data_IF_512134724238
#
_entry.id   IF_512134724238
#
_cell.length_a   1.000
_cell.length_b   1.000
_cell.length_c   1.000
_cell.angle_alpha   90.00
_cell.angle_beta   90.00
_cell.angle_gamma   90.00
#
_symmetry.space_group_name_H-M   'P 1'
#
loop_
_entity.id
_entity.type
_entity.pdbx_description
1 polymer ?
#
# COMPACT_ATOMS: atom_id res chain seq x y z
N UNK A 1 24.16 -11.65 -38.64
CA UNK A 1 24.68 -13.19 -37.77
C UNK A 1 25.33 -13.02 -36.70
N UNK A 2 26.51 -12.70 -36.97
CA UNK A 2 27.39 -12.73 -35.75
C UNK A 2 26.71 -12.09 -34.18
N UNK A 3 26.32 -10.52 -34.51
CA UNK A 3 25.50 -10.04 -33.37
C UNK A 3 24.31 -10.63 -32.77
N UNK A 4 23.22 -10.91 -33.83
CA UNK A 4 22.10 -11.93 -33.45
C UNK A 4 22.46 -12.68 -32.00
N UNK A 5 23.84 -13.51 -33.16
CA UNK A 5 24.31 -14.62 -31.87
C UNK A 5 24.68 -14.59 -31.03
N UNK A 6 25.27 -13.44 -30.99
CA UNK A 6 25.52 -12.52 -29.10
C UNK A 6 24.49 -12.21 -28.51
N UNK A 7 23.51 -11.98 -28.61
CA UNK A 7 22.44 -11.28 -28.30
C UNK A 7 21.71 -12.92 -27.52
N UNK A 8 21.60 -13.28 -28.39
CA UNK A 8 21.18 -14.87 -28.01
C UNK A 8 21.93 -15.53 -27.39
N UNK A 9 23.12 -15.48 -26.83
CA UNK A 9 23.93 -15.79 -26.11
C UNK A 9 23.87 -15.30 -24.57
N UNK A 10 23.49 -13.83 -24.81
CA UNK A 10 23.45 -13.08 -23.87
C UNK A 10 22.52 -13.28 -23.27
N UNK A 11 21.15 -13.35 -23.96
CA UNK A 11 19.74 -13.44 -23.02
C UNK A 11 19.52 -15.07 -22.54
N UNK A 12 20.44 -16.04 -23.39
CA UNK A 12 20.42 -17.38 -22.49
C UNK A 12 21.32 -17.20 -20.99
N UNK A 13 22.18 -16.50 -21.40
CA UNK A 13 23.16 -16.20 -19.62
C UNK A 13 22.21 -15.35 -18.93
N UNK A 14 21.65 -14.86 -19.13
CA UNK A 14 20.71 -13.89 -18.37
C UNK A 14 19.45 -14.89 -17.65
N UNK A 15 18.51 -15.61 -18.57
CA UNK A 15 17.46 -16.21 -18.29
C UNK A 15 18.25 -17.45 -17.32
N UNK A 16 19.31 -17.98 -17.33
CA UNK A 16 19.86 -19.29 -16.22
C UNK A 16 20.55 -18.63 -15.24
N UNK A 17 20.90 -17.47 -15.22
CA UNK A 17 21.12 -16.85 -13.85
C UNK A 17 19.70 -16.33 -13.42
N UNK A 18 19.11 -15.72 -13.95
CA UNK A 18 17.78 -15.13 -13.47
C UNK A 18 16.82 -16.34 -12.32
N UNK A 19 17.24 -17.70 -12.90
CA UNK A 19 16.39 -18.60 -12.83
C UNK A 19 17.21 -19.66 -11.96
N UNK A 20 18.33 -19.29 -11.79
CA UNK A 20 19.06 -20.28 -11.21
C UNK A 20 18.91 -21.00 -9.60
N UNK A 21 18.87 -21.99 -9.58
CA UNK A 21 18.62 -22.82 -8.42
C UNK A 21 19.07 -22.42 -6.47
N UNK A 22 20.59 -21.62 -6.92
CA UNK A 22 21.05 -21.51 -5.72
C UNK A 22 20.57 -19.83 -5.33
N UNK A 23 19.46 -19.43 -6.30
CA UNK A 23 19.19 -18.29 -5.75
C UNK A 23 18.22 -18.49 -4.47
N UNK A 24 18.04 -17.20 -3.58
CA UNK A 24 17.13 -17.49 -2.34
C UNK A 24 15.76 -16.59 -2.83
N UNK A 25 15.42 -16.00 -4.02
CA UNK A 25 14.32 -15.70 -4.27
C UNK A 25 14.58 -14.81 -5.59
N UNK A 26 12.98 -14.02 -6.50
CA UNK A 26 13.94 -13.62 -7.64
C UNK A 26 14.40 -12.60 -7.78
N UNK A 27 16.00 -12.42 -8.57
CA UNK A 27 16.74 -11.40 -8.72
C UNK A 27 16.80 -10.38 -9.21
N UNK A 28 15.56 -9.28 -9.18
CA UNK A 28 14.63 -8.27 -9.70
C UNK A 28 15.88 -7.34 -10.61
N UNK A 29 16.93 -7.13 -10.68
CA UNK A 29 17.77 -6.78 -11.18
C UNK A 29 18.11 -7.36 -12.65
N UNK A 30 17.90 -8.87 -12.77
CA UNK A 30 18.21 -9.81 -13.82
C UNK A 30 16.97 -9.94 -14.57
N UNK A 31 16.03 -9.86 -13.68
CA UNK A 31 14.71 -9.58 -14.43
C UNK A 31 13.99 -8.47 -15.11
N UNK A 32 14.31 -7.37 -14.62
CA UNK A 32 14.22 -5.78 -15.15
C UNK A 32 15.14 -6.05 -16.76
N UNK A 33 16.63 -5.99 -16.70
CA UNK A 33 18.27 -6.48 -17.44
C UNK A 33 16.77 -6.79 -18.50
N UNK A 34 16.75 -8.43 -18.38
CA UNK A 34 15.80 -8.67 -19.45
C UNK A 34 14.55 -8.28 -20.13
N UNK A 35 13.62 -7.60 -19.53
CA UNK A 35 13.18 -6.63 -19.77
C UNK A 35 13.76 -5.64 -20.96
N UNK A 36 14.62 -4.93 -20.43
CA UNK A 36 15.05 -3.87 -21.21
C UNK A 36 15.69 -4.76 -22.37
N UNK A 37 16.55 -5.64 -22.41
CA UNK A 37 16.83 -6.36 -23.70
C UNK A 37 15.71 -7.01 -24.42
N UNK A 38 14.96 -7.21 -23.91
CA UNK A 38 13.58 -7.95 -24.56
C UNK A 38 12.49 -6.21 -25.71
N UNK A 39 12.57 -5.17 -25.07
CA UNK A 39 12.40 -4.04 -25.40
C UNK A 39 13.02 -3.39 -26.35
N UNK A 40 14.47 -3.42 -26.24
CA UNK A 40 15.11 -2.62 -27.26
C UNK A 40 15.78 -3.61 -28.38
N UNK A 41 15.75 -4.93 -28.44
CA UNK A 41 15.84 -6.05 -29.31
C UNK A 41 14.61 -6.64 -29.55
N UNK A 42 13.84 -6.82 -30.54
CA UNK A 42 12.59 -7.51 -30.30
C UNK A 42 13.19 -8.70 -31.40
N UNK A 43 14.08 -8.43 -32.39
CA UNK A 43 14.20 -9.83 -32.57
C UNK A 43 15.02 -11.36 -31.39
N UNK A 44 15.02 -11.22 -30.52
CA UNK A 44 15.68 -12.07 -29.12
C UNK A 44 14.10 -12.34 -28.64
N UNK A 45 13.50 -11.97 -28.74
CA UNK A 45 12.14 -12.72 -28.30
C UNK A 45 11.53 -13.74 -28.36
N UNK A 46 11.76 -14.21 -29.08
CA UNK A 46 11.03 -15.75 -29.13
C UNK A 46 12.18 -15.99 -28.83
N UNK A 47 13.48 -16.09 -28.87
CA UNK A 47 14.90 -16.65 -28.08
C UNK A 47 14.45 -17.00 -26.41
N UNK A 48 14.13 -15.51 -25.69
CA UNK A 48 13.95 -15.19 -24.59
C UNK A 48 12.77 -16.29 -23.87
N UNK A 49 11.35 -16.35 -25.27
CA UNK A 49 10.61 -17.26 -24.48
C UNK A 49 11.11 -18.43 -24.96
N UNK A 50 11.50 -19.42 -25.78
CA UNK A 50 12.36 -20.60 -25.62
C UNK A 50 13.12 -20.89 -24.77
N UNK A 51 13.83 -20.09 -23.95
CA UNK A 51 14.75 -20.30 -22.84
C UNK A 51 14.02 -20.64 -21.37
N UNK A 52 13.17 -19.52 -21.91
CA UNK A 52 11.67 -19.69 -20.67
C UNK A 52 11.04 -21.03 -20.67
N UNK A 53 10.64 -21.75 -21.69
CA UNK A 53 10.12 -22.81 -21.83
C UNK A 53 11.10 -24.20 -21.36
N UNK A 54 12.45 -23.95 -21.73
CA UNK A 54 13.39 -25.31 -21.24
C UNK A 54 13.26 -25.12 -19.99
N UNK A 55 13.48 -24.07 -19.13
CA UNK A 55 13.19 -23.49 -17.36
C UNK A 55 11.93 -24.13 -17.05
N UNK A 56 10.72 -23.94 -17.51
CA UNK A 56 9.18 -24.38 -17.17
C UNK A 56 9.56 -25.96 -16.99
N UNK A 57 10.39 -26.57 -17.93
CA UNK A 57 10.41 -28.19 -17.79
C UNK A 57 11.90 -28.66 -16.51
N UNK A 58 12.12 -28.12 -15.77
CA UNK A 58 12.29 -28.07 -14.61
C UNK A 58 11.85 -29.21 -14.10
N UNK A 59 11.99 -29.69 -13.25
CA UNK A 59 12.06 -30.97 -12.23
C UNK A 59 12.25 -30.02 -10.80
N UNK A 60 13.04 -28.76 -10.61
CA UNK A 60 13.67 -27.89 -9.63
C UNK A 60 11.89 -26.87 -9.68
N UNK A 61 11.27 -27.10 -7.87
CA UNK A 61 10.31 -26.03 -8.13
C UNK A 61 10.98 -24.72 -7.86
N UNK A 62 12.04 -24.66 -7.30
CA UNK A 62 12.59 -23.33 -7.43
C UNK A 62 12.77 -22.41 -8.25
N UNK A 63 13.49 -23.75 -9.31
CA UNK A 63 13.86 -23.34 -10.97
C UNK A 63 12.36 -22.66 -11.45
N UNK A 64 10.88 -23.87 -11.27
CA UNK A 64 9.97 -23.63 -12.19
C UNK A 64 9.15 -22.36 -11.58
N UNK A 65 9.21 -21.37 -10.53
CA UNK A 65 8.44 -20.87 -9.28
C UNK A 65 9.57 -19.66 -9.74
N UNK A 66 10.57 -19.52 -9.60
CA UNK A 66 11.39 -18.43 -10.40
C UNK A 66 11.14 -18.01 -11.95
N UNK A 67 10.90 -19.25 -12.73
CA UNK A 67 11.02 -18.55 -14.43
C UNK A 67 9.31 -17.87 -14.77
N UNK A 68 8.33 -18.53 -13.54
CA UNK A 68 7.07 -18.25 -13.79
C UNK A 68 6.79 -16.41 -12.99
N UNK A 69 7.59 -16.40 -12.33
CA UNK A 69 8.01 -14.71 -12.10
C UNK A 69 8.96 -13.97 -12.91
N UNK A 70 9.49 -14.85 -13.31
CA UNK A 70 10.46 -13.91 -14.70
C UNK A 70 9.19 -13.88 -15.75
N UNK A 71 8.70 -14.68 -16.03
CA UNK A 71 7.76 -14.42 -17.35
C UNK A 71 6.57 -13.52 -17.05
N UNK A 72 6.25 -13.40 -15.43
CA UNK A 72 5.23 -12.14 -15.50
C UNK A 72 5.61 -10.69 -15.33
N UNK A 73 6.64 -10.73 -15.10
CA UNK A 73 7.64 -9.82 -14.97
C UNK A 73 7.95 -9.18 -16.75
N UNK A 74 8.17 -10.48 -17.77
CA UNK A 74 8.28 -9.85 -19.08
C UNK A 74 6.64 -9.53 -19.53
N UNK A 75 5.73 -10.22 -18.82
CA UNK A 75 4.53 -10.20 -19.62
C UNK A 75 3.95 -8.07 -18.98
N UNK A 76 4.27 -8.32 -18.12
CA UNK A 76 4.20 -6.32 -17.17
C UNK A 76 4.76 -5.40 -18.24
N UNK A 77 6.28 -5.66 -18.32
CA UNK A 77 7.19 -5.18 -19.19
C UNK A 77 7.99 -5.01 -20.12
N UNK A 78 7.34 -6.13 -20.98
CA UNK A 78 7.74 -6.50 -22.18
C UNK A 78 7.14 -5.99 -23.40
N UNK A 79 7.72 -6.00 -24.45
CA UNK A 79 6.74 -5.30 -26.30
C UNK A 79 6.25 -6.50 -26.05
N UNK A 80 5.23 -5.85 -27.45
CA UNK A 80 3.91 -7.18 -27.93
C UNK A 80 4.69 -8.08 -28.39
N UNK A 81 6.25 -8.35 -28.72
CA UNK A 81 6.28 -9.53 -29.26
C UNK A 81 6.49 -10.78 -28.41
N UNK A 82 6.86 -10.57 -26.95
CA UNK A 82 6.72 -11.15 -25.64
C UNK A 82 5.24 -11.63 -25.62
N UNK A 83 4.34 -10.85 -25.38
CA UNK A 83 2.98 -11.24 -25.54
C UNK A 83 2.51 -11.89 -26.18
N UNK A 84 2.94 -11.83 -28.06
CA UNK A 84 2.57 -12.33 -29.02
C UNK A 84 3.06 -14.47 -28.53
N UNK A 85 4.16 -14.23 -27.84
CA UNK A 85 5.16 -15.53 -27.73
C UNK A 85 4.34 -16.66 -26.61
N UNK A 86 4.71 -15.73 -25.54
CA UNK A 86 3.79 -16.05 -24.23
C UNK A 86 2.26 -16.50 -24.90
N UNK A 87 1.71 -16.05 -25.57
CA UNK A 87 0.49 -15.98 -25.86
C UNK A 87 -0.03 -17.42 -26.43
N UNK A 88 1.19 -17.88 -27.15
CA UNK A 88 1.34 -19.06 -27.78
C UNK A 88 0.03 -20.23 -26.79
N UNK A 89 -0.75 -21.16 -27.84
CA UNK A 89 -0.88 -22.37 -26.98
C UNK A 89 0.18 -23.10 -26.46
N UNK A 90 1.35 -23.46 -26.56
CA UNK A 90 2.52 -24.34 -26.46
C UNK A 90 3.03 -23.51 -25.34
N UNK A 91 3.38 -22.46 -24.93
CA UNK A 91 3.49 -21.93 -23.56
C UNK A 91 2.77 -21.87 -22.76
N UNK A 92 1.52 -21.46 -22.97
CA UNK A 92 0.19 -21.39 -21.85
C UNK A 92 0.00 -23.02 -22.03
N UNK A 93 0.09 -23.67 -22.47
CA UNK A 93 0.01 -25.12 -21.76
C UNK A 93 1.09 -26.17 -20.94
N UNK A 94 2.31 -25.12 -21.25
CA UNK A 94 3.59 -25.75 -19.62
C UNK A 94 3.05 -25.09 -18.92
N UNK A 95 2.59 -23.77 -18.79
CA UNK A 95 2.20 -23.13 -17.36
C UNK A 95 1.31 -24.14 -17.15
N UNK A 96 0.48 -24.08 -17.59
CA UNK A 96 -0.76 -24.96 -17.13
C UNK A 96 -0.68 -26.50 -16.70
N UNK A 97 0.20 -27.08 -17.33
CA UNK A 97 0.47 -28.26 -16.88
C UNK A 97 1.65 -28.18 -15.71
N UNK A 98 1.72 -27.15 -14.84
CA UNK A 98 2.29 -27.05 -13.56
C UNK A 98 0.98 -27.08 -12.76
N UNK A 99 -0.25 -26.78 -13.07
CA UNK A 99 -1.14 -26.65 -12.03
C UNK A 99 -1.44 -27.63 -11.61
N UNK A 100 -0.79 -28.81 -11.77
CA UNK A 100 -1.06 -30.11 -11.13
C UNK A 100 -0.78 -30.28 -9.75
N UNK A 101 0.34 -29.60 -8.93
CA UNK A 101 0.87 -29.55 -7.88
C UNK A 101 1.57 -30.48 -7.35
N UNK A 102 2.62 -31.03 -8.76
CA UNK A 102 3.53 -32.26 -8.63
C UNK A 102 4.64 -31.50 -8.12
N UNK A 103 4.93 -30.01 -8.55
CA UNK A 103 6.23 -29.41 -8.21
C UNK A 103 5.88 -28.51 -6.51
N UNK A 104 4.57 -28.57 -6.10
CA UNK A 104 4.06 -28.41 -4.41
C UNK A 104 3.13 -27.24 -4.89
N UNK A 105 2.94 -26.47 -4.03
CA UNK A 105 1.66 -25.61 -3.90
C UNK A 105 1.89 -24.30 -4.05
N UNK A 106 3.44 -23.90 -3.77
CA UNK A 106 3.70 -22.29 -4.71
C UNK A 106 3.66 -22.49 -5.96
N UNK A 107 4.44 -23.48 -6.49
CA UNK A 107 4.43 -23.81 -8.37
C UNK A 107 3.26 -23.50 -8.34
N UNK A 108 2.37 -24.42 -7.87
CA UNK A 108 0.52 -24.68 -8.39
C UNK A 108 -0.08 -23.72 -8.56
N UNK A 109 0.29 -22.86 -7.03
CA UNK A 109 -0.29 -21.49 -6.94
C UNK A 109 -0.36 -20.32 -8.15
N UNK A 110 1.18 -20.04 -7.86
CA UNK A 110 2.03 -19.00 -9.17
C UNK A 110 0.97 -19.33 -10.21
N UNK A 111 1.61 -20.60 -10.90
CA UNK A 111 1.29 -21.26 -11.88
C UNK A 111 -0.84 -20.62 -12.51
N UNK A 112 -1.35 -21.22 -11.18
CA UNK A 112 -3.02 -20.58 -11.57
C UNK A 112 -3.19 -19.33 -11.47
N UNK A 113 -2.62 -18.67 -10.72
CA UNK A 113 -2.60 -17.10 -10.63
C UNK A 113 -2.19 -16.31 -12.08
N UNK A 114 -1.25 -16.82 -12.42
CA UNK A 114 -0.92 -15.93 -13.70
C UNK A 114 -1.70 -16.20 -14.87
N UNK A 115 -2.25 -17.74 -15.00
CA UNK A 115 -3.05 -17.80 -16.16
C UNK A 115 -4.17 -16.98 -16.05
N UNK A 116 -5.14 -16.97 -14.83
CA UNK A 116 -5.83 -16.03 -14.40
C UNK A 116 -5.78 -14.69 -14.77
N UNK A 117 -4.77 -14.21 -14.06
CA UNK A 117 -4.07 -12.91 -14.37
C UNK A 117 -4.44 -12.40 -16.07
N UNK A 118 -3.42 -13.46 -16.82
CA UNK A 118 -3.42 -12.85 -18.18
C UNK A 118 -4.36 -13.23 -19.07
N UNK A 119 -5.31 -13.96 -18.57
CA UNK A 119 -6.64 -14.39 -19.08
C UNK A 119 -8.03 -12.76 -18.95
N UNK A 120 -7.35 -12.29 -17.71
CA UNK A 120 -8.57 -11.20 -17.62
C UNK A 120 -8.04 -9.79 -18.30
N UNK A 121 -6.86 -9.69 -18.38
CA UNK A 121 -5.35 -8.52 -18.52
C UNK A 121 -5.45 -8.25 -20.32
N UNK A 122 -5.35 -9.87 -20.86
CA UNK A 122 -5.62 -9.91 -22.36
C UNK A 122 -7.07 -10.06 -22.86
N UNK A 123 -8.06 -9.76 -22.10
CA UNK A 123 -9.55 -10.00 -22.01
C UNK A 123 -10.05 -8.84 -23.13
N UNK A 124 -10.53 -9.66 -24.72
CA UNK A 124 -11.15 -8.64 -25.58
C UNK A 124 -9.68 -7.80 -26.59
N UNK A 125 -8.54 -9.07 -26.68
CA UNK A 125 -7.75 -9.04 -27.53
C UNK A 125 -7.67 -9.97 -28.35
N UNK A 126 -6.61 -10.06 -29.71
CA UNK A 126 -6.46 -10.83 -30.96
C UNK A 126 -5.46 -12.55 -29.72
N UNK A 127 -5.09 -11.89 -28.70
CA UNK A 127 -4.35 -13.24 -28.27
C UNK A 127 -5.27 -14.22 -27.20
N UNK A 128 -6.16 -14.86 -27.93
CA UNK A 128 -7.46 -15.70 -27.04
C UNK A 128 -7.04 -16.58 -26.61
N UNK A 129 -5.98 -17.24 -26.84
CA UNK A 129 -5.12 -18.19 -26.32
C UNK A 129 -5.03 -18.39 -24.48
N UNK A 130 -4.79 -16.75 -24.37
CA UNK A 130 -4.90 -16.53 -22.51
C UNK A 130 -6.28 -17.00 -21.83
N UNK A 131 -7.45 -16.73 -22.86
CA UNK A 131 -8.74 -16.78 -22.29
C UNK A 131 -9.20 -18.26 -22.69
N UNK A 132 -8.60 -19.01 -23.74
CA UNK A 132 -8.66 -20.08 -23.90
C UNK A 132 -8.33 -21.29 -23.09
N UNK A 133 -7.04 -21.15 -22.60
CA UNK A 133 -6.80 -21.98 -21.19
C UNK A 133 -7.03 -21.86 -20.07
N UNK A 134 -7.62 -20.66 -19.68
CA UNK A 134 -8.10 -20.77 -18.26
C UNK A 134 -9.58 -20.86 -18.47
N UNK A 135 -10.40 -20.62 -19.07
CA UNK A 135 -11.64 -21.63 -19.44
C UNK A 135 -11.80 -23.04 -19.39
N UNK A 136 -10.88 -23.64 -20.01
CA UNK A 136 -10.59 -24.83 -20.36
C UNK A 136 -10.28 -25.50 -18.53
N UNK A 137 -8.93 -24.94 -18.31
CA UNK A 137 -8.82 -25.23 -16.49
C UNK A 137 -10.18 -25.04 -15.80
N UNK A 138 -10.87 -24.24 -16.11
CA UNK A 138 -12.15 -23.53 -14.93
C UNK A 138 -13.17 -25.04 -15.82
N UNK A 139 -13.02 -25.63 -17.14
CA UNK A 139 -14.21 -26.62 -17.49
C UNK A 139 -13.50 -27.88 -16.75
N UNK A 140 -12.28 -28.04 -16.61
CA UNK A 140 -11.95 -29.05 -15.85
C UNK A 140 -12.06 -29.51 -14.54
N UNK A 141 -12.49 -28.44 -14.07
CA UNK A 141 -12.94 -28.26 -12.20
C UNK A 141 -11.52 -27.52 -11.77
N UNK A 142 -10.94 -27.61 -12.52
CA UNK A 142 -9.66 -26.56 -11.41
C UNK A 142 -10.23 -25.61 -10.80
N UNK A 143 -9.25 -25.24 -9.23
CA UNK A 143 -10.08 -24.25 -8.72
C UNK A 143 -8.62 -23.03 -8.61
N UNK A 144 -9.33 -21.82 -9.40
CA UNK A 144 -7.96 -21.06 -9.12
C UNK A 144 -7.99 -20.26 -7.84
N UNK A 145 -6.82 -20.04 -7.40
CA UNK A 145 -6.79 -19.30 -5.75
C UNK A 145 -7.49 -17.52 -6.48
N UNK A 146 -8.53 -17.77 -5.35
CA UNK A 146 -8.98 -16.56 -5.12
C UNK A 146 -7.39 -14.96 -5.31
N UNK A 147 -7.53 -14.32 -5.88
CA UNK A 147 -7.01 -13.65 -5.66
C UNK A 147 -6.74 -12.42 -4.86
N UNK A 148 -5.76 -13.14 -3.88
CA UNK A 148 -5.94 -12.44 -2.56
C UNK A 148 -5.59 -10.69 -2.82
N UNK A 149 -5.70 -10.27 -3.54
CA UNK A 149 -6.27 -8.87 -3.59
C UNK A 149 -7.73 -8.52 -2.55
N UNK A 150 -7.39 -9.20 -1.31
CA UNK A 150 -8.21 -8.54 -0.20
C UNK A 150 -7.79 -7.53 -0.03
N UNK A 151 -8.45 -6.28 -0.45
CA UNK A 151 -7.77 -4.89 -0.19
C UNK A 151 -7.64 -4.98 0.99
N UNK A 152 -6.55 -4.33 2.32
CA UNK A 152 -6.67 -4.96 3.87
C UNK A 152 -7.92 -3.91 4.26
N UNK A 153 -8.80 -4.50 5.45
CA UNK A 153 -9.43 -4.21 5.86
C UNK A 153 -9.30 -3.42 6.93
N UNK A 154 -9.56 -2.13 5.97
CA UNK A 154 -9.86 -0.79 6.73
C UNK A 154 -11.36 -0.89 7.01
N UNK A 155 -11.63 -0.86 8.42
CA UNK A 155 -13.19 -0.59 9.05
C UNK A 155 -12.88 0.21 10.28
N UNK A 156 -12.83 1.76 10.09
CA UNK A 156 -12.88 2.21 11.13
C UNK A 156 -13.57 1.96 12.37
N UNK A 157 -12.99 2.41 13.60
CA UNK A 157 -13.65 2.12 14.61
C UNK A 157 -15.00 2.64 15.33
N UNK A 158 -16.28 1.51 15.32
CA UNK A 158 -17.40 2.06 15.57
C UNK A 158 -17.40 3.29 16.39
N UNK A 159 -18.36 4.13 15.63
CA UNK A 159 -18.62 6.00 16.16
C UNK A 159 -19.82 5.30 17.80
N UNK A 160 -20.18 4.31 17.65
CA UNK A 160 -21.36 4.11 18.48
C UNK A 160 -21.11 3.55 19.99
N UNK A 161 -21.32 4.21 20.84
CA UNK A 161 -21.26 3.67 22.21
C UNK A 161 -21.61 2.30 22.31
N UNK A 162 -21.13 1.45 23.19
CA UNK A 162 -20.98 0.33 23.17
C UNK A 162 -22.51 -0.72 23.38
N UNK A 163 -22.70 -1.33 22.47
CA UNK A 163 -23.90 -2.48 22.85
C UNK A 163 -23.21 -3.63 22.17
N UNK A 164 -22.40 -4.71 23.00
CA UNK A 164 -21.97 -6.05 22.83
C UNK A 164 -23.24 -6.83 21.90
N UNK A 165 -22.97 -6.62 21.02
CA UNK A 165 -24.17 -8.15 20.78
C UNK A 165 -23.24 -9.16 19.68
N UNK A 166 -23.25 -10.07 19.93
CA UNK A 166 -22.68 -11.27 19.00
C UNK A 166 -23.77 -12.57 18.83
N UNK A 167 -23.41 -11.44 17.50
CA UNK A 167 -24.15 -12.77 16.85
C UNK A 167 -23.11 -12.85 16.13
N UNK A 168 -23.08 -14.10 16.09
CA UNK A 168 -22.21 -15.62 15.47
C UNK A 168 -22.81 -15.70 13.51
N UNK A 169 -22.82 -14.38 12.28
CA UNK A 169 -23.00 -14.43 11.17
C UNK A 169 -21.49 -14.45 11.24
N UNK A 170 -20.97 -15.95 10.07
CA UNK A 170 -19.73 -15.49 8.99
C UNK A 170 -20.08 -14.85 8.04
N UNK A 171 -18.55 -13.95 7.88
CA UNK A 171 -18.74 -12.54 6.85
C UNK A 171 -19.67 -13.20 5.81
N UNK A 172 -20.51 -12.71 4.96
CA UNK A 172 -20.70 -13.04 3.66
C UNK A 172 -19.27 -12.28 2.97
N UNK A 173 -18.72 -13.17 2.18
CA UNK A 173 -17.36 -12.45 1.44
C UNK A 173 -17.79 -11.31 0.54
N UNK A 174 -17.57 -10.12 0.73
CA UNK A 174 -17.70 -8.85 -0.11
C UNK A 174 -16.54 -8.96 -1.71
N UNK A 175 -17.45 -8.71 -2.93
CA UNK A 175 -16.38 -8.99 -3.92
C UNK A 175 -15.61 -7.82 -3.50
N UNK A 176 -14.51 -8.05 -4.43
CA UNK A 176 -13.43 -6.58 -4.33
C UNK A 176 -13.43 -5.81 -5.50
N UNK A 177 -14.77 -5.51 -5.23
CA UNK A 177 -15.10 -3.92 -5.85
C UNK A 177 -16.41 -3.63 -4.95
N UNK A 178 -16.52 -4.19 -4.07
CA UNK A 178 -17.64 -3.46 -2.87
C UNK A 178 -16.67 -3.69 -1.80
N UNK A 179 -15.67 -4.30 -1.45
CA UNK A 179 -14.55 -4.05 -0.61
C UNK A 179 -13.37 -2.25 -1.31
N UNK A 180 -13.51 -2.40 -2.09
CA UNK A 180 -12.74 -1.07 -2.56
C UNK A 180 -14.09 -0.19 -2.47
N UNK A 181 -14.92 -0.47 -2.55
CA UNK A 181 -16.46 0.49 -2.27
C UNK A 181 -16.12 1.16 -0.77
N UNK A 182 -16.02 0.50 -0.12
CA UNK A 182 -15.89 0.48 1.39
C UNK A 182 -14.93 1.06 1.80
N UNK A 183 -13.72 0.45 1.14
CA UNK A 183 -12.51 1.11 1.85
C UNK A 183 -12.44 2.62 0.94
N UNK A 184 -13.11 3.18 0.42
CA UNK A 184 -13.04 4.40 -0.20
C UNK A 184 -14.10 5.18 0.71
N UNK A 185 -15.22 4.68 1.33
CA UNK A 185 -16.12 5.54 1.87
C UNK A 185 -15.55 5.42 3.52
N UNK A 186 -14.74 4.33 4.10
CA UNK A 186 -14.12 4.63 5.13
C UNK A 186 -13.29 5.67 5.52
N UNK A 187 -12.51 5.53 4.36
CA UNK A 187 -11.70 6.73 4.12
C UNK A 187 -12.10 8.17 4.27
N UNK A 188 -13.14 8.00 3.94
CA UNK A 188 -14.25 9.24 3.67
C UNK A 188 -14.49 9.90 5.06
N UNK A 189 -14.76 8.72 6.09
CA UNK A 189 -14.90 9.02 7.18
C UNK A 189 -13.81 9.17 8.08
N UNK A 190 -12.88 9.09 7.66
CA UNK A 190 -11.49 9.45 8.89
C UNK A 190 -11.02 10.88 7.96
N UNK A 191 -11.67 11.38 7.01
CA UNK A 191 -11.47 12.56 6.50
C UNK A 191 -12.37 13.87 7.06
N UNK A 192 -13.68 13.47 7.32
CA UNK A 192 -14.47 14.05 8.09
C UNK A 192 -14.35 13.85 9.51
N UNK A 193 -13.96 12.96 10.17
CA UNK A 193 -13.29 13.03 11.33
C UNK A 193 -11.98 14.15 11.70
N UNK A 194 -10.86 13.85 10.52
CA UNK A 194 -9.72 14.82 10.64
C UNK A 194 -10.54 16.37 10.54
N UNK A 195 -11.33 16.59 9.97
CA UNK A 195 -12.01 18.14 9.57
C UNK A 195 -12.99 18.56 11.20
N UNK A 196 -13.42 17.18 11.30
CA UNK A 196 -14.14 17.92 12.93
C UNK A 196 -13.19 18.33 14.06
N UNK A 197 -11.81 16.97 14.11
CA UNK A 197 -10.87 17.54 14.81
C UNK A 197 -10.40 19.02 14.89
N UNK A 198 -9.73 19.47 13.80
CA UNK A 198 -9.33 20.69 13.31
C UNK A 198 -10.50 21.98 13.94
N UNK A 199 -11.81 21.85 13.69
CA UNK A 199 -12.83 22.61 13.28
C UNK A 199 -13.37 22.73 15.57
N UNK A 200 -13.62 21.48 15.78
CA UNK A 200 -12.96 21.89 17.25
C UNK A 200 -11.91 22.12 17.89
N UNK A 201 -10.65 21.70 17.36
CA UNK A 201 -9.53 22.11 18.09
C UNK A 201 -9.38 24.08 17.32
N UNK A 202 -9.99 23.98 16.56
CA UNK A 202 -9.63 25.78 16.09
C UNK A 202 -10.69 27.00 17.22
N UNK A 203 -11.85 26.09 17.56
CA UNK A 203 -13.20 26.46 18.69
C UNK A 203 -12.25 26.54 19.88
N UNK A 204 -11.35 26.07 20.28
CA UNK A 204 -10.34 26.09 21.45
C UNK A 204 -11.57 25.01 22.15
N UNK A 205 -12.20 24.49 22.01
CA UNK A 205 -13.27 23.53 22.25
C UNK A 205 -12.46 21.62 23.54
N UNK A 206 -12.87 22.11 24.62
CA UNK A 206 -11.69 20.98 25.63
C UNK A 206 -12.96 19.75 25.95
N UNK A 207 -12.93 18.78 26.19
CA UNK A 207 -14.04 17.68 26.42
C UNK A 207 -13.83 16.52 25.96
N UNK A 208 -14.90 15.61 26.11
CA UNK A 208 -15.27 14.42 25.76
C UNK A 208 -15.06 13.84 24.62
N UNK A 209 -16.25 14.75 23.68
CA UNK A 209 -16.07 14.76 22.53
C UNK A 209 -14.88 15.70 21.76
N UNK A 210 -13.85 16.33 22.13
CA UNK A 210 -12.45 16.06 21.37
C UNK A 210 -12.22 15.11 21.60
N UNK A 211 -12.14 14.09 23.26
CA UNK A 211 -11.07 13.25 23.20
C UNK A 211 -11.46 12.15 22.03
N UNK A 212 -12.36 11.69 22.40
CA UNK A 212 -13.39 10.79 21.58
C UNK A 212 -12.89 10.35 20.11
N UNK A 213 -13.04 12.02 19.48
CA UNK A 213 -11.86 11.99 17.82
C UNK A 213 -10.85 11.69 17.75
N UNK A 214 -10.20 12.33 18.77
CA UNK A 214 -8.77 11.61 19.05
C UNK A 214 -8.14 10.41 18.94
N UNK A 215 -9.26 9.60 19.92
CA UNK A 215 -8.83 8.13 20.01
C UNK A 215 -9.46 7.36 19.00
N UNK A 216 -10.40 8.04 18.51
CA UNK A 216 -10.65 7.88 16.73
C UNK A 216 -9.73 7.42 15.60
N UNK A 217 -9.37 8.88 15.82
CA UNK A 217 -7.71 9.13 15.01
C UNK A 217 -6.79 8.24 15.21
N UNK A 218 -6.32 8.01 16.58
CA UNK A 218 -5.15 7.44 16.90
C UNK A 218 -5.49 6.26 16.47
N UNK A 219 -6.69 5.21 16.62
CA UNK A 219 -6.73 3.92 16.42
C UNK A 219 -7.11 3.80 14.86
N UNK A 220 -7.14 4.85 14.11
CA UNK A 220 -6.88 4.64 12.73
C UNK A 220 -5.68 3.94 12.19
N UNK A 221 -4.54 4.76 12.46
CA UNK A 221 -3.09 5.39 12.21
C UNK A 221 -2.67 3.82 12.32
N UNK A 222 -2.45 2.57 13.01
CA UNK A 222 -1.96 1.17 12.20
C UNK A 222 -2.91 0.56 11.37
N UNK A 223 -4.07 0.85 11.04
CA UNK A 223 -4.96 0.25 10.24
C UNK A 223 -4.49 0.80 8.55
N UNK A 224 -4.61 2.32 8.61
CA UNK A 224 -3.51 3.29 7.54
C UNK A 224 -2.64 2.82 7.38
N UNK A 225 -1.57 2.12 8.17
CA UNK A 225 -0.18 1.91 7.87
C UNK A 225 -0.15 0.17 7.14
N UNK A 226 -1.02 -0.48 7.70
CA UNK A 226 -1.77 -1.57 7.05
C UNK A 226 -2.01 -1.74 5.33
N UNK A 227 -2.68 -0.63 4.96
CA UNK A 227 -3.45 -0.13 4.09
C UNK A 227 -2.11 -0.14 2.93
N UNK A 228 -1.62 0.68 3.50
CA UNK A 228 0.01 1.74 2.38
C UNK A 228 1.20 0.60 2.53
N UNK A 229 0.98 -0.60 2.92
CA UNK A 229 2.02 -1.80 2.86
C UNK A 229 0.84 -2.16 2.13
N UNK A 230 0.13 -3.04 1.87
CA UNK A 230 -0.64 -3.30 0.93
C UNK A 230 -0.49 -2.90 -0.03
N UNK A 231 -0.77 -1.45 -0.25
CA UNK A 231 -0.56 -0.97 -1.09
C UNK A 231 0.48 -1.03 -2.13
N UNK A 232 1.72 -0.76 -1.34
CA UNK A 232 3.32 -1.28 -2.08
C UNK A 232 3.46 -2.57 -2.44
N UNK A 233 2.83 -3.62 -1.73
CA UNK A 233 2.81 -4.53 -2.45
C UNK A 233 1.86 -5.00 -4.00
N UNK A 234 1.36 -4.11 -3.91
CA UNK A 234 0.19 -3.86 -5.30
C UNK A 234 -1.04 -4.35 -4.73
N UNK A 235 -1.60 -4.92 -3.97
CA UNK A 235 -3.27 -5.21 -3.25
C UNK A 235 -4.44 -4.22 -3.64
N UNK A 236 -3.76 -3.32 -4.01
CA UNK A 236 -4.83 -1.60 -4.34
C UNK A 236 -4.14 -0.86 -5.46
N UNK A 237 -5.23 -0.21 -6.24
CA UNK A 237 -4.18 0.43 -7.60
C UNK A 237 -3.60 1.66 -6.96
N UNK A 238 -2.69 2.67 -7.52
CA UNK A 238 -2.13 3.42 -7.70
C UNK A 238 -2.56 4.56 -6.93
N UNK A 239 -3.80 4.96 -7.44
CA UNK A 239 -4.58 6.13 -6.75
C UNK A 239 -5.39 5.74 -5.96
N UNK A 240 -5.71 4.95 -4.99
CA UNK A 240 -5.85 4.37 -4.01
C UNK A 240 -5.07 4.32 -2.88
N UNK A 241 -3.43 3.95 -3.59
CA UNK A 241 -2.71 3.87 -2.70
C UNK A 241 -2.37 5.17 -2.19
N UNK A 242 -2.17 6.62 -3.37
CA UNK A 242 -2.29 7.78 -3.32
C UNK A 242 -3.30 8.73 -2.40
N UNK A 243 -4.12 8.12 -2.49
CA UNK A 243 -5.73 8.48 -1.34
C UNK A 243 -5.37 8.25 0.14
N UNK A 244 -4.80 7.06 -0.19
CA UNK A 244 -4.29 6.54 1.42
C UNK A 244 -3.02 6.96 1.70
N UNK A 245 -2.04 7.74 1.12
CA UNK A 245 -1.06 8.32 1.91
C UNK A 245 -1.32 9.51 2.31
N UNK A 246 -2.16 10.54 1.40
CA UNK A 246 -2.61 11.73 1.93
C UNK A 246 -3.83 11.79 3.10
N UNK A 247 -4.16 10.93 2.86
CA UNK A 247 -4.99 10.64 4.07
C UNK A 247 -4.21 10.54 5.38
N UNK A 248 -3.17 9.70 5.42
CA UNK A 248 -2.36 9.39 6.45
C UNK A 248 -1.10 10.21 7.07
N UNK A 249 -0.90 11.65 6.15
CA UNK A 249 -0.06 12.68 6.55
C UNK A 249 -1.15 13.95 6.89
N UNK A 250 -2.15 13.46 6.56
CA UNK A 250 -2.83 14.99 6.79
C UNK A 250 -3.10 14.41 8.24
N UNK A 251 -3.39 13.32 8.47
CA UNK A 251 -4.06 12.89 10.05
C UNK A 251 -2.62 12.77 10.65
N UNK A 252 -1.75 12.11 10.56
CA UNK A 252 -0.67 12.34 11.50
C UNK A 252 -0.38 14.42 11.81
N UNK A 253 -0.52 14.98 10.93
CA UNK A 253 0.07 16.50 10.80
C UNK A 253 -0.83 16.88 11.70
N UNK A 254 -2.38 15.80 11.72
CA UNK A 254 -3.53 16.99 12.69
C UNK A 254 -3.16 16.53 13.78
N UNK A 255 -2.88 14.80 14.59
CA UNK A 255 -2.66 14.64 15.46
C UNK A 255 -1.54 14.98 16.22
N UNK A 256 -0.61 15.53 15.36
CA UNK A 256 0.67 16.48 15.78
C UNK A 256 0.36 17.61 16.65
N UNK A 257 0.12 18.33 15.64
CA UNK A 257 -0.65 20.00 15.76
C UNK A 257 -1.41 19.97 17.30
N UNK A 258 -2.68 19.28 17.25
CA UNK A 258 -3.07 19.19 18.19
C UNK A 258 -2.03 18.60 19.93
N UNK A 259 -1.50 17.76 19.86
CA UNK A 259 -0.56 17.34 20.77
C UNK A 259 0.48 18.42 20.85
N UNK A 260 1.03 19.45 20.27
CA UNK A 260 2.09 20.59 20.59
C UNK A 260 0.57 21.86 21.14
N UNK A 261 -0.80 21.90 21.06
CA UNK A 261 -1.44 22.81 21.89
C UNK A 261 -1.51 22.51 23.15
N UNK A 262 -1.64 21.43 23.32
CA UNK A 262 -1.94 20.42 24.60
C UNK A 262 -0.74 20.81 25.58
N UNK A 263 0.68 20.92 25.26
CA UNK A 263 1.64 21.03 25.85
C UNK A 263 2.16 22.72 25.66
N UNK A 264 1.21 23.35 24.84
CA UNK A 264 1.62 24.52 25.55
C UNK A 264 0.39 25.43 26.26
N UNK A 265 -0.69 24.72 26.46
CA UNK A 265 -1.78 25.21 27.27
C UNK A 265 -1.39 24.79 28.37
N UNK A 266 -1.17 23.50 29.24
CA UNK A 266 0.07 23.25 30.15
C UNK A 266 0.96 24.13 30.98
N UNK A 267 1.80 24.58 29.68
CA UNK A 267 2.88 25.54 30.19
C UNK A 267 2.57 26.91 30.52
N UNK A 268 1.13 27.42 29.99
CA UNK A 268 0.73 28.91 29.97
C UNK A 268 -0.24 28.87 31.47
N UNK A 269 -0.77 27.50 32.11
CA UNK A 269 -1.18 27.13 33.43
C UNK A 269 -0.48 27.66 34.60
N UNK A 270 0.70 27.38 34.23
CA UNK A 270 1.55 27.30 35.72
C UNK A 270 2.10 28.77 36.00
N UNK A 271 1.69 29.67 35.15
CA UNK A 271 2.21 30.92 35.75
C UNK A 271 1.53 31.83 37.12
N UNK A 272 1.68 31.32 38.16
CA UNK A 272 0.93 31.98 39.35
C UNK A 272 0.27 33.66 38.48
N UNK A 273 -0.86 34.05 39.30
CA UNK A 273 -1.31 35.53 39.30
C UNK A 273 -0.67 36.28 39.98
N UNK A 274 0.59 36.84 39.62
CA UNK A 274 0.87 37.87 40.21
C UNK A 274 -0.03 38.58 41.28
N UNK A 275 0.37 38.81 42.29
CA UNK A 275 -0.85 39.31 43.08
C UNK A 275 -0.11 40.60 43.66
N UNK A 276 -0.76 41.55 42.95
CA UNK A 276 -0.24 43.05 42.94
C UNK A 276 -1.29 43.63 43.78
N UNK A 277 -2.06 43.43 44.89
CA UNK A 277 -3.22 43.89 46.08
C UNK A 277 -2.64 43.91 47.35
N UNK A 278 -2.16 44.75 47.53
CA UNK A 278 -1.62 45.71 49.14
C UNK A 278 -0.74 46.25 49.77
N UNK A 279 -0.71 47.56 50.19
CA UNK A 279 -1.41 48.20 50.89
C UNK A 279 -1.12 50.21 50.56
N UNK A 280 -2.95 50.46 50.55
CA UNK A 280 -2.80 51.82 51.41
C UNK A 280 -2.29 52.28 53.11
N UNK A 281 -2.22 52.95 53.56
CA UNK A 281 -2.15 53.59 55.15
C UNK A 281 -0.84 53.41 55.90
N UNK A 282 -0.04 54.11 55.55
CA UNK A 282 0.51 54.73 57.05
C UNK A 282 0.46 55.86 57.19
N UNK A 283 -0.25 56.24 58.43
CA UNK A 283 -0.85 57.26 58.78
C UNK A 283 -0.13 58.05 59.90
N UNK A 284 0.51 59.49 59.28
CA UNK A 284 0.39 60.68 60.28
C UNK A 284 1.43 61.19 61.25
N UNK A 285 1.72 61.97 61.51
CA UNK A 285 2.32 62.84 63.04
C UNK A 285 3.64 62.68 62.97
N UNK A 286 4.76 63.68 62.95
CA UNK A 286 4.52 64.96 63.18
C UNK A 286 5.74 65.98 63.09
N UNK A 287 6.95 66.87 63.13
CA UNK A 287 5.85 68.35 63.04
C UNK A 287 7.67 69.54 63.06
N UNK A 288 7.43 70.57 62.87
CA UNK A 288 8.34 71.81 62.98
C UNK A 288 9.15 72.03 61.48
N UNK A 289 8.81 73.13 61.08
CA UNK A 289 9.35 74.24 61.11
C UNK A 289 10.15 74.82 59.65
N UNK A 290 10.64 75.53 58.52
CA UNK A 290 10.33 77.29 58.69
C UNK A 290 10.06 77.41 57.70
N UNK A 291 8.95 78.98 58.13
CA UNK A 291 8.81 79.64 56.75
C UNK A 291 10.01 81.17 56.98
N UNK A 292 9.98 81.62 55.68
CA UNK A 292 11.02 82.42 55.66
C UNK A 292 11.72 82.48 54.17
N UNK A 293 11.42 83.58 53.03
CA UNK A 293 10.70 84.67 53.45
C UNK A 293 11.43 85.64 52.24
N UNK A 294 11.24 86.54 51.52
CA UNK A 294 12.00 87.58 51.17
C UNK A 294 12.70 88.06 49.80
N UNK A 295 12.19 88.46 48.66
CA UNK A 295 13.22 88.85 47.77
C UNK A 295 14.06 89.82 48.41
N UNK A 296 14.89 90.48 47.32
CA UNK A 296 15.91 91.91 47.38
C UNK A 296 16.98 91.80 46.67
N UNK A 297 17.56 91.92 46.13
CA UNK A 297 19.18 92.34 45.18
C UNK A 297 19.76 91.83 44.72
#
# INVERSE_FOLDING_TARGET
MAEYAQDVAEVEDLVSRATAEYLAGPEWALNIALCDCANAHHAVCDDIVRFLQRRLQSDNPKVALLTLVLTETLVKNGPPAIHSQIGSRLFLNQVAALSDGSLGVDVQNQALLLIRQWADAFKGSELHAFQDVYRQLKMRGVAFPEIENDVPIFTPPSSASKEENYSGSAPMRRTREQQLEKLHADLKVVQEKIKLLRDLHNRGQTGEQLEDVLDFLRQCQPRMNTLIEGGIMGKIDERTLEECLNVNDILMKTLEECSKTKMQDMMTFDSPPGANRTAGLQQDMGELNLNGGGTVL
#
